data_IF_107890102201
#
_entry.id   IF_107890102201
#
_cell.length_a   1.000
_cell.length_b   1.000
_cell.length_c   1.000
_cell.angle_alpha   90.00
_cell.angle_beta   90.00
_cell.angle_gamma   90.00
#
_symmetry.space_group_name_H-M   'P 1'
#
loop_
_entity.id
_entity.type
_entity.pdbx_description
1 polymer ?
#
# COMPACT_ATOMS: atom_id res chain seq x y z
N UNK A 1 26.69 28.69 55.38
CA UNK A 1 25.12 28.28 54.56
C UNK A 1 26.03 29.81 53.36
N UNK A 2 25.76 29.00 52.27
CA UNK A 2 26.43 29.56 50.97
C UNK A 2 27.01 28.11 50.40
N UNK A 3 27.15 27.98 49.49
CA UNK A 3 25.90 27.87 48.17
C UNK A 3 26.18 26.99 47.32
N UNK A 4 25.82 25.63 47.17
CA UNK A 4 26.25 24.96 46.13
C UNK A 4 25.03 24.64 45.42
N UNK A 5 25.03 25.51 44.03
CA UNK A 5 24.02 24.85 42.97
C UNK A 5 24.72 25.09 41.84
N UNK A 6 25.27 24.07 41.51
CA UNK A 6 25.94 23.48 39.99
C UNK A 6 24.56 23.61 38.98
N UNK A 7 24.42 24.18 38.72
CA UNK A 7 23.17 23.82 37.67
C UNK A 7 23.97 22.88 36.11
N UNK A 8 23.61 21.90 36.51
CA UNK A 8 24.35 20.88 35.30
C UNK A 8 22.41 20.97 34.43
N UNK A 9 22.80 21.55 33.46
CA UNK A 9 21.99 22.14 32.04
C UNK A 9 22.24 20.54 31.42
N UNK A 10 21.31 19.11 31.93
CA UNK A 10 21.53 17.70 31.07
C UNK A 10 20.54 17.99 30.12
N UNK A 11 21.41 17.95 28.79
CA UNK A 11 21.31 18.39 27.50
C UNK A 11 20.30 17.63 27.19
N UNK A 12 18.60 17.47 27.12
CA UNK A 12 17.99 16.31 26.31
C UNK A 12 18.29 16.43 24.70
N UNK A 13 19.16 15.44 24.89
CA UNK A 13 19.43 15.13 22.74
C UNK A 13 17.35 14.90 22.85
N UNK A 14 17.22 15.66 21.20
CA UNK A 14 15.92 14.80 20.86
C UNK A 14 16.41 13.46 20.47
N UNK A 15 15.57 12.49 21.26
CA UNK A 15 15.21 11.05 20.43
C UNK A 15 15.31 11.34 19.21
N UNK A 16 16.35 10.93 18.34
CA UNK A 16 16.10 10.91 16.54
C UNK A 16 15.67 9.47 16.67
N UNK A 17 14.67 9.44 16.57
CA UNK A 17 13.26 8.42 16.56
C UNK A 17 13.60 7.90 15.28
N UNK A 18 15.26 7.37 14.96
CA UNK A 18 15.17 6.09 13.59
C UNK A 18 14.63 4.74 13.62
N UNK A 19 13.95 5.02 15.30
CA UNK A 19 12.70 3.61 15.09
C UNK A 19 11.45 4.04 14.65
N UNK A 20 11.11 4.98 13.98
CA UNK A 20 9.89 5.23 13.99
C UNK A 20 8.90 3.94 13.13
N UNK A 21 9.34 3.76 12.36
CA UNK A 21 8.27 3.08 11.72
C UNK A 21 8.37 1.96 10.86
N UNK A 22 8.18 0.38 10.70
CA UNK A 22 8.89 -0.47 10.16
C UNK A 22 9.18 -0.68 8.66
N UNK A 23 9.81 -1.11 7.95
CA UNK A 23 10.68 -1.17 7.08
C UNK A 23 9.65 -0.80 5.93
N UNK A 24 10.06 0.57 4.77
CA UNK A 24 9.26 1.40 3.91
C UNK A 24 7.89 2.09 4.32
N UNK A 25 7.62 2.60 5.63
CA UNK A 25 6.70 3.14 6.63
C UNK A 25 7.19 4.54 6.73
N UNK A 26 6.50 5.34 6.96
CA UNK A 26 6.57 6.83 7.66
C UNK A 26 5.22 7.37 7.94
N UNK A 27 6.05 8.35 8.41
CA UNK A 27 5.04 9.51 9.93
C UNK A 27 5.28 10.81 8.71
N UNK A 28 3.86 11.09 8.56
CA UNK A 28 3.59 12.33 7.80
C UNK A 28 2.27 13.31 8.45
N UNK A 29 1.87 14.15 8.06
CA UNK A 29 1.02 14.88 8.46
C UNK A 29 -0.32 14.63 8.51
N UNK A 30 -0.41 13.58 7.21
CA UNK A 30 -1.53 13.29 6.50
C UNK A 30 -1.99 11.55 7.48
N UNK A 31 -0.72 10.90 8.05
CA UNK A 31 -1.00 10.07 9.30
C UNK A 31 -0.99 10.00 10.73
N UNK A 32 -1.15 11.79 10.48
CA UNK A 32 -1.60 11.99 12.15
C UNK A 32 -0.54 11.58 13.13
N UNK A 33 0.68 11.84 12.32
CA UNK A 33 1.65 10.93 13.54
C UNK A 33 1.67 9.48 13.70
N UNK A 34 1.13 8.91 12.42
CA UNK A 34 0.85 6.80 12.66
C UNK A 34 1.74 6.40 11.55
N UNK A 35 1.93 5.23 11.32
CA UNK A 35 3.01 4.74 10.88
C UNK A 35 2.51 3.84 9.57
N UNK A 36 2.31 5.17 8.24
CA UNK A 36 1.72 4.31 7.21
C UNK A 36 2.65 4.12 6.02
N UNK A 37 2.65 3.72 4.77
CA UNK A 37 2.82 3.85 3.66
C UNK A 37 3.13 4.66 3.22
N UNK A 38 3.88 5.14 2.36
CA UNK A 38 4.25 6.32 1.03
C UNK A 38 2.88 7.01 1.04
N UNK A 39 2.31 7.98 1.00
CA UNK A 39 1.16 8.69 0.34
C UNK A 39 0.10 7.88 0.69
N UNK A 40 -0.04 7.10 1.89
CA UNK A 40 -1.41 6.96 2.49
C UNK A 40 -1.59 7.63 3.67
N UNK A 41 -2.49 7.80 3.58
CA UNK A 41 -3.58 9.06 4.91
C UNK A 41 -3.95 8.19 6.32
N UNK A 42 -3.21 8.10 7.58
CA UNK A 42 -4.77 7.36 8.60
C UNK A 42 -5.95 8.10 8.87
N UNK A 43 -6.67 6.50 8.75
CA UNK A 43 -8.18 7.40 9.18
C UNK A 43 -8.32 6.66 10.43
N UNK A 44 -8.45 7.59 11.34
CA UNK A 44 -9.18 8.05 12.54
C UNK A 44 -10.20 6.50 13.30
N UNK A 45 -11.60 7.10 12.58
CA UNK A 45 -12.71 6.10 12.36
C UNK A 45 -12.70 4.70 12.23
N UNK A 46 -11.64 4.32 11.48
CA UNK A 46 -11.31 3.37 11.18
C UNK A 46 -9.96 2.62 11.41
N UNK A 47 -9.25 3.47 12.58
CA UNK A 47 -7.92 2.67 13.21
C UNK A 47 -6.46 2.46 12.20
N UNK A 48 -6.69 2.47 10.75
CA UNK A 48 -5.89 1.78 9.98
C UNK A 48 -5.66 3.24 9.19
N UNK A 49 -4.23 2.64 7.99
CA UNK A 49 -4.10 3.52 7.05
C UNK A 49 -4.63 2.96 6.04
N UNK A 50 -5.40 4.10 4.98
CA UNK A 50 -6.06 3.73 3.89
C UNK A 50 -5.69 4.20 2.78
N UNK A 51 -5.93 4.41 1.21
CA UNK A 51 -5.25 4.59 0.29
C UNK A 51 -4.59 3.91 -0.34
N UNK A 52 -4.29 3.65 -1.41
CA UNK A 52 -2.96 2.89 -2.29
C UNK A 52 -1.74 3.37 -2.06
N UNK A 53 -0.56 2.50 -1.32
CA UNK A 53 0.98 3.09 -1.19
C UNK A 53 1.51 3.44 -2.31
N UNK A 54 1.75 4.73 -2.53
CA UNK A 54 2.41 5.50 -3.60
C UNK A 54 4.00 4.67 -3.74
N UNK A 55 4.87 3.85 -2.72
CA UNK A 55 5.71 3.98 -2.97
C UNK A 55 6.13 2.40 -2.17
N UNK A 56 6.37 1.11 -2.63
CA UNK A 56 6.22 -0.03 -1.82
C UNK A 56 7.90 -0.84 -2.44
N UNK A 57 8.68 -1.40 -1.56
CA UNK A 57 9.97 -1.85 -1.13
C UNK A 57 10.52 -2.43 -2.40
N UNK A 58 11.16 -2.97 -2.60
CA UNK A 58 11.60 -3.49 -4.24
C UNK A 58 11.06 -5.35 -4.12
N UNK A 59 10.42 -5.82 -5.07
CA UNK A 59 9.79 -6.39 -5.30
C UNK A 59 8.56 -6.61 -4.53
N UNK A 60 7.77 -6.22 -4.36
CA UNK A 60 6.34 -6.11 -3.77
C UNK A 60 6.03 -4.54 -4.49
N UNK A 61 4.42 -4.93 -4.54
CA UNK A 61 3.55 -4.43 -5.06
C UNK A 61 2.23 -3.53 -4.33
N UNK A 62 1.93 -2.21 -4.75
CA UNK A 62 0.77 -2.09 -4.41
C UNK A 62 -0.69 -2.81 -4.44
N UNK A 63 -1.15 -3.77 -3.47
CA UNK A 63 -2.62 -4.22 -3.31
C UNK A 63 -3.36 -3.59 -2.44
N UNK A 64 -4.37 -3.07 -2.95
CA UNK A 64 -5.37 -2.10 -1.91
C UNK A 64 -4.72 -1.07 -1.15
N UNK A 65 -4.53 -1.39 0.26
CA UNK A 65 -3.58 -0.10 1.37
C UNK A 65 -2.64 -0.84 2.12
N UNK A 66 -2.29 -2.13 1.56
CA UNK A 66 -1.22 -2.96 1.57
C UNK A 66 0.09 -3.11 0.37
N UNK A 67 0.98 -2.89 1.03
CA UNK A 67 2.54 -3.42 -0.02
C UNK A 67 2.38 -5.18 -0.08
N UNK A 68 2.21 -6.04 -0.69
CA UNK A 68 2.78 -7.27 -0.94
C UNK A 68 3.60 -7.77 -1.67
N UNK A 69 3.75 -8.88 -1.25
CA UNK A 69 5.43 -9.73 -2.29
C UNK A 69 4.44 -10.11 -3.76
N UNK A 70 4.69 -9.09 -4.62
CA UNK A 70 4.44 -9.56 -6.25
C UNK A 70 5.21 -11.01 -6.12
N UNK A 71 4.39 -12.03 -5.94
CA UNK A 71 4.83 -13.57 -6.65
C UNK A 71 5.03 -13.12 -8.05
N UNK A 72 6.23 -13.06 -8.16
CA UNK A 72 7.05 -12.98 -10.02
C UNK A 72 5.37 -13.46 -10.78
N UNK A 73 4.91 -12.25 -11.22
CA UNK A 73 3.68 -12.62 -12.32
C UNK A 73 3.83 -14.22 -12.73
N UNK A 74 3.06 -14.90 -12.84
CA UNK A 74 2.83 -15.97 -13.42
C UNK A 74 2.96 -15.43 -14.70
N UNK A 75 3.80 -16.05 -15.78
CA UNK A 75 3.97 -15.53 -17.51
C UNK A 75 3.08 -15.13 -17.72
N UNK A 76 2.45 -14.29 -17.91
CA UNK A 76 1.27 -13.39 -18.07
C UNK A 76 0.89 -14.08 -19.65
N UNK A 77 0.31 -15.68 -19.50
CA UNK A 77 -0.62 -15.86 -20.31
C UNK A 77 -2.19 -14.99 -20.17
N UNK A 78 -1.55 -14.03 -20.91
CA UNK A 78 -2.55 -13.58 -21.78
C UNK A 78 -3.02 -14.99 -22.57
N UNK A 79 -3.82 -15.42 -22.09
CA UNK A 79 -4.41 -16.35 -23.02
C UNK A 79 -5.85 -15.49 -23.23
N UNK A 80 -5.36 -15.14 -24.54
CA UNK A 80 -6.20 -14.55 -25.47
C UNK A 80 -6.76 -15.60 -26.03
N UNK A 81 -7.77 -16.53 -25.30
CA UNK A 81 -8.78 -17.13 -25.87
C UNK A 81 -10.06 -17.10 -25.02
N UNK A 82 -10.66 -15.72 -25.64
CA UNK A 82 -12.37 -16.07 -25.84
C UNK A 82 -12.10 -16.94 -27.27
N UNK A 83 -11.81 -18.14 -26.72
CA UNK A 83 -12.76 -19.15 -28.10
C UNK A 83 -13.47 -20.03 -27.03
N UNK A 84 -14.65 -19.75 -26.04
CA UNK A 84 -16.38 -19.38 -26.19
C UNK A 84 -16.34 -19.35 -27.47
N UNK A 85 -16.90 -20.48 -28.05
CA UNK A 85 -17.80 -20.75 -29.43
C UNK A 85 -18.96 -20.49 -29.21
N UNK A 86 -19.36 -19.33 -28.62
CA UNK A 86 -21.04 -19.01 -28.73
C UNK A 86 -21.14 -18.68 -30.32
N UNK A 87 -22.29 -19.67 -30.96
CA UNK A 87 -23.12 -19.51 -32.21
C UNK A 87 -23.39 -18.20 -32.10
N UNK A 88 -22.39 -17.43 -32.94
CA UNK A 88 -22.63 -15.76 -33.47
C UNK A 88 -24.28 -15.88 -33.49
N UNK A 89 -24.90 -14.85 -33.14
CA UNK A 89 -26.58 -15.04 -33.51
C UNK A 89 -26.55 -14.69 -34.95
N UNK A 90 -25.64 -14.20 -35.83
CA UNK A 90 -26.56 -14.58 -37.63
C UNK A 90 -25.97 -15.85 -38.15
N UNK A 91 -25.68 -16.65 -37.80
CA UNK A 91 -25.99 -18.00 -38.66
C UNK A 91 -26.98 -18.85 -38.23
N UNK A 92 -28.45 -18.04 -38.21
CA UNK A 92 -29.43 -18.60 -38.60
C UNK A 92 -29.76 -18.56 -39.91
N UNK A 93 -29.15 -19.33 -40.87
CA UNK A 93 -30.10 -19.37 -42.05
C UNK A 93 -31.39 -20.21 -41.95
N UNK A 94 -32.74 -19.66 -42.73
CA UNK A 94 -33.61 -19.94 -42.79
C UNK A 94 -33.60 -21.59 -43.98
N UNK A 95 -34.82 -22.64 -42.33
CA UNK A 95 -34.55 -23.33 -43.37
C UNK A 95 -35.83 -23.39 -44.37
N UNK A 96 -36.03 -24.36 -45.41
CA UNK A 96 -36.99 -24.60 -46.52
C UNK A 96 -38.26 -25.05 -45.81
N UNK A 97 -38.70 -24.62 -45.95
CA UNK A 97 -40.17 -25.73 -45.31
C UNK A 97 -40.52 -26.34 -46.87
N UNK A 98 -40.79 -27.97 -46.53
CA UNK A 98 -41.18 -28.87 -47.20
C UNK A 98 -42.95 -29.05 -47.77
#
# INVERSE_FOLDING_TARGET
>A
MLGALTLAVLSLSPATGAAQCASGREVGPDTAGRCCWPGQRFDDERGRCEGPPSRCPSGWGAAGDECVQQAAPPPSTSTGTSTASEPRYGDYAPQPAA
#
